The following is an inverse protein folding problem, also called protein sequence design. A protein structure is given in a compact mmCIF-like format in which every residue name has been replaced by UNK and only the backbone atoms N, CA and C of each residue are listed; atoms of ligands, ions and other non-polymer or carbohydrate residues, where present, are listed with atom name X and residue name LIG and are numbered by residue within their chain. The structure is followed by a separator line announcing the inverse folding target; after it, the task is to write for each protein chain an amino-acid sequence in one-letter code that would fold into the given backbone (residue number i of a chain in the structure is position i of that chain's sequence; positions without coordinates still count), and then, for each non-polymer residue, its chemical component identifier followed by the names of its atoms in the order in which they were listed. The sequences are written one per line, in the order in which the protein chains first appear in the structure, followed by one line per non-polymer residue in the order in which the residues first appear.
data_IF_305008202342
#
_entry.id   IF_305008202342
#
_cell.length_a   1.000
_cell.length_b   1.000
_cell.length_c   1.000
_cell.angle_alpha   90.00
_cell.angle_beta   90.00
_cell.angle_gamma   90.00
#
_symmetry.space_group_name_H-M   'P 1'
#
loop_
_entity.id
_entity.type
_entity.pdbx_description
1 polymer ?
#
# COMPACT_ATOMS: atom_id res chain seq x y z
N UNK A 1 -9.66 4.55 12.01
CA UNK A 1 -8.78 3.51 11.48
C UNK A 1 -8.68 2.43 12.01
N UNK A 2 -8.08 2.49 12.95
CA UNK A 2 -7.49 0.83 14.02
C UNK A 2 -9.16 -0.01 14.22
N UNK A 3 -9.84 0.37 14.46
CA UNK A 3 -11.08 -0.57 14.96
C UNK A 3 -11.56 -0.72 13.81
N UNK A 4 -11.43 -0.30 12.17
CA UNK A 4 -12.11 -1.18 11.08
C UNK A 4 -10.67 -2.30 10.73
N UNK A 5 -9.47 -2.37 11.30
CA UNK A 5 -9.08 -3.26 11.55
C UNK A 5 -9.18 -4.52 12.27
N UNK A 6 -9.32 -4.44 13.73
CA UNK A 6 -9.67 -5.04 14.66
C UNK A 6 -11.19 -5.57 14.18
N UNK A 7 -11.92 -5.16 13.68
CA UNK A 7 -13.05 -5.61 12.97
C UNK A 7 -13.53 -6.74 11.72
N UNK A 8 -12.23 -6.16 11.12
CA UNK A 8 -11.97 -7.19 9.47
C UNK A 8 -11.44 -8.10 10.11
N UNK A 9 -10.45 -8.29 11.12
CA UNK A 9 -9.63 -9.13 11.96
C UNK A 9 -10.63 -10.21 12.74
N UNK A 10 -11.87 -9.60 13.71
CA UNK A 10 -12.96 -10.47 13.93
C UNK A 10 -13.28 -10.88 13.13
N UNK A 11 -14.12 -10.73 11.94
CA UNK A 11 -14.83 -11.10 10.77
C UNK A 11 -13.86 -12.52 10.39
N UNK A 12 -12.65 -11.99 10.22
CA UNK A 12 -11.68 -13.59 9.94
C UNK A 12 -12.08 -14.70 10.50
N UNK A 13 -11.99 -14.48 11.88
CA UNK A 13 -11.74 -15.20 12.77
C UNK A 13 -13.36 -16.16 13.32
N UNK A 14 -14.30 -14.87 12.87
CA UNK A 14 -15.55 -15.91 12.74
C UNK A 14 -16.16 -16.69 12.07
N UNK A 15 -15.09 -16.08 10.96
CA UNK A 15 -15.73 -16.69 9.49
C UNK A 15 -14.94 -18.67 9.92
N UNK A 16 -14.26 -18.44 10.48
CA UNK A 16 -13.13 -19.70 10.66
C UNK A 16 -13.79 -20.64 11.72
N UNK A 17 -14.74 -19.79 12.70
CA UNK A 17 -15.33 -20.95 13.69
C UNK A 17 -16.51 -21.07 13.04
N UNK A 18 -17.13 -20.08 12.39
CA UNK A 18 -18.74 -20.91 11.37
C UNK A 18 -18.32 -21.87 10.20
N UNK A 19 -17.29 -21.72 9.77
CA UNK A 19 -17.15 -22.92 8.68
C UNK A 19 -16.74 -24.28 9.30
N UNK A 20 -16.48 -24.27 9.97
CA UNK A 20 -16.37 -25.92 11.20
C UNK A 20 -17.96 -26.03 11.27
N UNK A 21 -18.79 -25.21 11.39
CA UNK A 21 -20.23 -25.77 11.94
C UNK A 21 -20.92 -26.02 10.38
N UNK A 22 -20.88 -25.01 9.19
CA UNK A 22 -21.09 -24.73 7.62
C UNK A 22 -20.44 -24.55 6.42
N UNK A 23 -19.53 -25.19 6.47
CA UNK A 23 -18.48 -25.15 4.94
C UNK A 23 -18.87 -23.58 4.01
N UNK A 24 -19.10 -22.86 3.55
CA UNK A 24 -19.52 -22.01 2.64
C UNK A 24 -18.41 -21.35 1.60
N UNK A 25 -16.99 -21.90 2.43
CA UNK A 25 -16.28 -21.23 1.30
C UNK A 25 -16.02 -22.20 -0.15
N UNK A 26 -15.74 -21.16 -1.34
CA UNK A 26 -15.62 -21.87 -2.42
C UNK A 26 -14.31 -22.26 -2.85
N UNK A 27 -13.65 -22.20 -1.85
CA UNK A 27 -12.27 -22.59 -2.05
C UNK A 27 -11.89 -23.93 -2.37
N UNK A 28 -11.21 -24.77 -3.22
CA UNK A 28 -11.24 -26.21 -3.45
C UNK A 28 -10.32 -26.76 -2.23
N UNK A 29 -10.00 -26.26 -1.51
CA UNK A 29 -8.79 -26.35 0.04
C UNK A 29 -9.22 -26.96 0.93
N UNK A 30 -10.87 -27.55 1.13
CA UNK A 30 -11.26 -27.33 2.35
C UNK A 30 -10.37 -28.53 3.33
N UNK A 31 -9.20 -27.75 4.11
CA UNK A 31 -8.93 -28.04 5.30
C UNK A 31 -8.99 -26.96 6.51
N UNK A 32 -8.30 -27.55 7.42
CA UNK A 32 -8.28 -26.61 9.00
C UNK A 32 -7.03 -25.38 8.47
N UNK A 33 -7.30 -24.91 7.44
CA UNK A 33 -5.86 -24.12 7.35
C UNK A 33 -6.70 -22.25 6.92
N UNK A 34 -7.41 -22.27 7.24
CA UNK A 34 -8.09 -21.00 7.27
C UNK A 34 -7.11 -20.10 8.33
N UNK A 35 -6.63 -20.15 9.60
CA UNK A 35 -5.98 -19.85 10.43
C UNK A 35 -4.37 -19.53 10.24
N UNK A 36 -4.24 -20.03 9.08
CA UNK A 36 -3.07 -19.79 8.39
C UNK A 36 -2.83 -18.97 7.25
N UNK A 37 -3.81 -18.18 6.92
CA UNK A 37 -4.59 -17.12 6.24
C UNK A 37 -4.71 -16.05 6.89
N UNK A 38 -3.78 -15.24 5.67
CA UNK A 38 -3.71 -13.41 6.21
C UNK A 38 -3.56 -12.78 5.47
N UNK A 39 -3.43 -11.27 5.76
CA UNK A 39 -3.06 -10.27 4.41
C UNK A 39 -2.58 -9.52 5.07
N UNK A 40 -2.22 -8.19 4.52
CA UNK A 40 -1.43 -6.93 4.66
C UNK A 40 -2.46 -6.18 4.30
N UNK A 41 -2.50 -4.88 4.80
CA UNK A 41 -3.16 -3.89 4.58
C UNK A 41 -2.72 -2.45 4.83
N UNK A 42 -2.54 -1.98 3.48
CA UNK A 42 -1.77 -0.21 3.63
C UNK A 42 -3.14 0.45 2.68
N UNK A 43 -3.70 1.46 3.29
CA UNK A 43 -5.18 2.15 3.26
C UNK A 43 -4.97 3.68 2.93
N UNK A 44 -5.39 4.39 2.15
CA UNK A 44 -5.05 5.58 2.00
C UNK A 44 -6.15 6.41 2.00
N UNK A 45 -7.19 7.26 2.98
CA UNK A 45 -7.82 8.60 3.15
C UNK A 45 -7.35 9.87 2.51
N UNK A 46 -7.53 10.26 1.17
CA UNK A 46 -7.30 11.47 1.04
C UNK A 46 -8.48 12.28 0.89
N UNK A 47 -8.16 13.24 1.31
CA UNK A 47 -9.10 14.80 1.40
C UNK A 47 -8.47 15.97 0.95
N UNK A 48 -9.09 16.92 0.83
CA UNK A 48 -8.73 18.35 0.38
C UNK A 48 -7.27 18.49 1.04
N UNK A 49 -7.30 18.40 2.42
CA UNK A 49 -6.40 19.14 3.25
C UNK A 49 -5.73 17.92 4.12
N UNK A 50 -5.55 16.72 4.06
CA UNK A 50 -5.29 15.47 4.53
C UNK A 50 -4.96 14.62 3.84
N UNK A 51 -3.77 13.86 3.71
CA UNK A 51 -3.47 12.29 3.52
C UNK A 51 -3.54 10.95 4.89
N UNK A 52 -4.47 10.43 5.13
CA UNK A 52 -4.35 9.79 6.03
C UNK A 52 -4.06 8.16 5.94
N UNK A 53 -2.79 7.74 6.42
CA UNK A 53 -2.42 6.20 5.91
C UNK A 53 -2.44 5.57 6.99
N UNK A 54 -3.00 4.28 7.08
CA UNK A 54 -3.52 3.40 7.99
C UNK A 54 -2.53 1.84 7.10
N UNK A 55 -1.22 1.73 7.99
CA UNK A 55 -0.65 0.17 7.47
C UNK A 55 -0.66 -0.83 8.29
N UNK A 56 -0.95 -2.03 7.85
CA UNK A 56 -0.59 -3.29 8.75
C UNK A 56 -0.17 -4.24 7.84
N UNK A 57 1.34 -4.45 8.01
CA UNK A 57 2.08 -5.49 7.23
C UNK A 57 3.25 -4.57 6.71
N UNK A 58 3.47 -5.20 5.75
CA UNK A 58 4.63 -4.59 4.66
C UNK A 58 4.62 -4.35 3.39
N UNK A 59 3.30 -4.18 3.12
CA UNK A 59 2.96 -2.90 1.91
C UNK A 59 3.08 -1.72 2.42
N UNK A 60 3.86 -0.76 1.25
CA UNK A 60 3.69 0.59 1.86
C UNK A 60 3.23 1.45 0.85
N UNK A 61 2.95 2.67 1.82
CA UNK A 61 2.33 4.57 1.20
C UNK A 61 3.81 5.06 1.13
N UNK A 62 3.87 5.91 -0.34
CA UNK A 62 4.95 6.84 -0.45
C UNK A 62 4.37 8.02 -1.33
N UNK A 63 4.54 9.08 -0.64
CA UNK A 63 4.02 10.35 -0.97
C UNK A 63 5.19 10.92 -1.70
N UNK A 64 5.28 11.17 -3.14
CA UNK A 64 6.31 12.02 -3.93
C UNK A 64 5.57 13.84 -3.69
N UNK A 65 6.90 14.40 -2.82
CA UNK A 65 6.78 15.84 -2.49
C UNK A 65 7.68 16.41 -3.24
N UNK A 66 7.32 17.52 -4.10
CA UNK A 66 8.82 18.11 -5.08
C UNK A 66 9.54 16.93 -5.41
N UNK A 67 9.14 16.29 -6.14
CA UNK A 67 10.31 15.11 -6.26
C UNK A 67 11.25 14.00 -5.28
N UNK A 68 10.66 14.34 -4.08
CA UNK A 68 11.39 14.06 -2.95
C UNK A 68 10.81 12.39 -2.83
N UNK A 69 10.75 11.46 -2.26
CA UNK A 69 9.85 10.13 -1.60
C UNK A 69 10.24 10.28 -0.24
N UNK A 70 8.75 10.42 -0.19
CA UNK A 70 8.41 10.80 1.14
C UNK A 70 7.66 8.95 2.11
N UNK A 71 7.98 7.83 2.45
CA UNK A 71 7.14 7.06 3.33
C UNK A 71 6.11 7.50 3.96
N UNK A 72 4.85 7.46 4.24
CA UNK A 72 3.48 7.53 5.03
C UNK A 72 3.63 6.45 5.73
N UNK A 73 4.21 4.97 5.49
CA UNK A 73 4.34 3.84 6.17
C UNK A 73 5.20 3.54 6.43
N UNK A 74 5.29 3.10 7.56
CA UNK A 74 6.76 1.90 7.79
C UNK A 74 6.23 0.19 7.88
N UNK A 75 7.48 -0.36 7.22
CA UNK A 75 7.11 -2.00 6.79
C UNK A 75 7.32 -2.56 8.37
N UNK A 76 6.39 -3.81 8.58
CA UNK A 76 5.94 -3.97 10.26
C UNK A 76 6.81 -5.28 10.11
N UNK A 77 8.07 -4.93 9.54
CA UNK A 77 9.51 -6.35 10.03
C UNK A 77 9.39 -6.86 10.96
N UNK A 78 9.78 -8.29 11.61
CA UNK A 78 9.74 -8.87 12.20
C UNK A 78 11.63 -8.48 13.43
N UNK A 79 12.48 -7.54 12.20
CA UNK A 79 13.73 -7.36 13.30
C UNK A 79 13.22 -5.68 13.01
N UNK A 80 12.35 -5.02 12.85
CA UNK A 80 12.05 -3.85 13.33
C UNK A 80 12.49 -3.68 14.80
N UNK A 81 13.16 -2.42 15.20
CA UNK A 81 13.40 -2.75 16.84
C UNK A 81 12.19 -3.02 17.82
N UNK A 82 11.20 -2.19 18.22
CA UNK A 82 10.07 -1.84 18.01
C UNK A 82 9.48 -3.25 18.45
N UNK A 83 9.24 -3.72 17.22
CA UNK A 83 8.35 -5.20 17.21
C UNK A 83 8.89 -6.67 16.94
N UNK A 84 9.92 -6.47 17.68
CA UNK A 84 10.98 -7.61 17.60
C UNK A 84 10.75 -7.67 19.31
N UNK A 85 11.34 -6.54 20.25
CA UNK A 85 11.16 -6.72 21.21
C UNK A 85 9.49 -7.00 21.92
N UNK A 86 8.37 -6.55 20.71
CA UNK A 86 6.95 -6.54 20.91
C UNK A 86 6.49 -8.16 21.33
N UNK A 87 7.23 -8.74 19.98
CA UNK A 87 7.28 -10.45 19.50
C UNK A 87 7.76 -10.79 20.70
N UNK A 88 9.35 -10.88 21.20
CA UNK A 88 9.72 -11.05 22.38
C UNK A 88 9.32 -11.50 24.36
N UNK A 89 8.40 -9.80 24.14
CA UNK A 89 7.68 -10.04 25.11
C UNK A 89 6.42 -10.82 25.17
N UNK A 90 6.12 -10.54 23.86
CA UNK A 90 5.21 -11.49 23.85
C UNK A 90 5.39 -13.39 24.35
N UNK A 91 6.26 -13.64 24.38
CA UNK A 91 7.13 -15.18 24.25
C UNK A 91 7.40 -15.85 23.05
N UNK A 92 7.48 -15.11 22.14
CA UNK A 92 7.46 -15.24 20.26
C UNK A 92 9.33 -15.25 20.13
N UNK A 93 9.54 -15.23 19.08
CA UNK A 93 10.54 -15.60 18.57
C UNK A 93 10.93 -14.91 17.27
N UNK A 94 11.82 -14.41 16.78
CA UNK A 94 12.39 -13.99 15.44
C UNK A 94 13.59 -14.52 14.64
N UNK A 95 13.00 -15.27 13.89
CA UNK A 95 14.30 -16.60 13.58
C UNK A 95 15.00 -16.21 12.11
N UNK A 96 15.79 -15.53 11.56
CA UNK A 96 16.75 -15.84 9.97
C UNK A 96 16.28 -17.14 9.57
N UNK A 97 15.53 -16.82 8.34
CA UNK A 97 15.00 -17.83 7.46
C UNK A 97 14.74 -17.25 6.31
N UNK A 98 15.83 -16.79 5.00
CA UNK A 98 15.29 -16.35 3.94
C UNK A 98 14.76 -14.95 4.29
N UNK A 99 15.38 -14.09 5.59
CA UNK A 99 14.91 -12.73 6.02
C UNK A 99 14.09 -13.70 7.63
N UNK A 100 13.97 -11.97 8.44
CA UNK A 100 13.53 -11.90 9.72
C UNK A 100 12.47 -12.85 9.34
N UNK A 101 11.50 -13.43 10.15
CA UNK A 101 10.63 -14.08 10.51
C UNK A 101 10.09 -14.18 11.94
N UNK A 102 8.16 -13.86 12.13
CA UNK A 102 7.87 -14.07 13.35
C UNK A 102 7.60 -15.97 13.35
N UNK A 103 8.57 -16.62 14.32
CA UNK A 103 8.49 -17.83 14.66
C UNK A 103 9.01 -18.83 13.60
N UNK A 104 10.24 -18.38 12.56
CA UNK A 104 10.50 -18.90 11.20
C UNK A 104 9.55 -18.83 10.43
N UNK A 105 8.32 -18.13 10.53
CA UNK A 105 7.15 -18.99 9.07
C UNK A 105 6.85 -17.65 8.52
N UNK A 106 6.38 -16.37 9.21
CA UNK A 106 5.84 -14.93 8.68
C UNK A 106 6.84 -13.86 8.28
N UNK A 107 7.26 -13.22 7.38
CA UNK A 107 8.30 -12.16 7.37
C UNK A 107 7.90 -10.99 7.31
N UNK A 108 6.55 -10.90 7.68
CA UNK A 108 6.00 -10.01 8.60
C UNK A 108 5.41 -9.89 9.98
N UNK A 109 5.45 -8.80 10.98
CA UNK A 109 4.97 -8.72 12.13
C UNK A 109 3.77 -8.42 12.60
N UNK A 110 3.26 -7.86 11.72
CA UNK A 110 1.34 -7.54 11.59
C UNK A 110 0.93 -7.73 10.55
N UNK A 111 -0.54 -8.28 10.83
CA UNK A 111 -1.37 -8.78 9.28
C UNK A 111 -2.93 -8.98 9.84
N UNK A 112 -3.81 -8.63 9.10
CA UNK A 112 -5.42 -9.07 9.22
C UNK A 112 -4.94 -10.78 9.20
N UNK A 113 -5.79 -11.50 9.88
CA UNK A 113 -6.03 -12.84 9.57
C UNK A 113 -4.58 -13.49 10.89
N UNK A 114 -4.10 -14.63 9.93
CA UNK A 114 -2.86 -15.45 10.40
C UNK A 114 -2.84 -15.55 12.44
N UNK A 115 -4.52 -16.27 12.39
CA UNK A 115 -4.66 -16.69 13.45
C UNK A 115 -3.41 -17.29 14.72
N UNK A 116 -3.14 -18.71 13.90
CA UNK A 116 -2.05 -19.46 14.34
C UNK A 116 -0.99 -18.71 14.72
N UNK A 117 -0.67 -17.39 14.73
CA UNK A 117 0.69 -17.20 14.88
C UNK A 117 0.30 -15.55 16.05
N UNK A 118 -1.07 -15.62 16.15
CA UNK A 118 -1.50 -14.65 17.16
C UNK A 118 -0.85 -15.66 19.43
N UNK A 119 -0.06 -14.65 19.35
CA UNK A 119 -0.53 -13.01 19.70
C UNK A 119 0.71 -12.34 18.93
N UNK A 120 1.75 -13.18 18.28
CA UNK A 120 2.96 -12.45 18.15
C UNK A 120 2.44 -11.73 16.88
N UNK A 121 1.56 -12.03 15.49
CA UNK A 121 1.00 -11.30 14.96
C UNK A 121 0.45 -10.56 14.90
N UNK A 122 -0.44 -9.46 15.32
CA UNK A 122 -1.46 -8.51 15.68
C UNK A 122 -1.99 -7.32 14.38
N UNK A 123 -3.55 -7.53 14.39
CA UNK A 123 -4.17 -6.59 13.14
C UNK A 123 -4.02 -4.88 13.20
N UNK A 124 -2.94 -4.96 14.94
CA UNK A 124 -3.07 -3.46 15.02
C UNK A 124 -2.64 -2.28 13.69
N UNK A 125 -2.87 -1.83 13.60
CA UNK A 125 -2.22 -0.84 12.62
C UNK A 125 -1.54 0.61 13.08
N UNK A 126 -0.71 0.81 12.33
CA UNK A 126 -0.01 2.23 12.34
C UNK A 126 -0.79 3.62 11.51
N UNK A 127 -1.26 4.50 11.99
CA UNK A 127 -2.06 5.70 11.47
C UNK A 127 -0.99 6.96 11.22
N UNK A 128 -0.44 7.48 9.80
CA UNK A 128 -0.35 8.57 9.84
C UNK A 128 -1.09 9.34 9.38
N UNK A 129 -1.20 10.62 9.60
CA UNK A 129 -1.86 11.59 9.23
C UNK A 129 -0.38 13.37 8.86
N UNK A 130 -0.69 13.29 7.37
CA UNK A 130 -0.24 14.05 6.78
C UNK A 130 -1.05 15.42 6.36
N UNK A 131 -0.69 16.76 6.72
CA UNK A 131 -1.12 17.78 5.74
C UNK A 131 -0.68 18.36 3.92
N UNK A 132 -1.47 17.78 3.77
CA UNK A 132 -1.46 18.42 2.13
C UNK A 132 -0.57 19.91 1.82
N UNK A 133 0.34 19.66 1.09
CA UNK A 133 0.85 21.02 0.33
C UNK A 133 0.60 20.79 -0.80
N UNK A 134 0.95 22.24 -1.81
CA UNK A 134 1.16 22.20 -2.86
C UNK A 134 2.48 21.48 -3.88
N UNK A 135 2.87 21.44 -2.99
CA UNK A 135 4.16 20.16 -3.12
C UNK A 135 4.32 19.33 -3.79
N UNK A 136 2.61 18.48 -3.25
CA UNK A 136 2.50 17.09 -3.29
C UNK A 136 2.57 16.90 -4.62
N UNK A 137 2.86 15.88 -5.21
CA UNK A 137 2.61 15.84 -6.47
C UNK A 137 1.77 14.33 -6.90
N UNK A 138 2.45 13.63 -6.17
CA UNK A 138 1.47 11.60 -6.16
C UNK A 138 1.47 11.14 -5.11
N UNK A 139 0.50 9.87 -4.83
CA UNK A 139 0.72 9.28 -3.39
C UNK A 139 0.88 7.53 -4.20
N UNK A 140 2.08 6.81 -3.92
CA UNK A 140 1.62 5.15 -4.53
C UNK A 140 1.29 4.70 -3.38
N UNK A 141 0.81 3.63 -3.54
CA UNK A 141 0.64 2.44 -2.68
C UNK A 141 1.08 1.42 -3.38
N UNK A 142 1.87 0.30 -3.15
CA UNK A 142 1.87 -0.80 -3.36
C UNK A 142 2.20 -2.04 -2.28
N UNK A 143 2.40 -3.23 -3.57
CA UNK A 143 2.61 -4.57 -2.04
C UNK A 143 3.93 -4.63 -2.53
N UNK A 144 4.43 -5.37 -1.56
CA UNK A 144 6.03 -5.73 -1.46
C UNK A 144 6.67 -6.09 -2.62
N UNK A 145 5.97 -7.23 -3.82
CA UNK A 145 6.39 -7.18 -4.86
C UNK A 145 7.02 -5.90 -5.64
N UNK A 146 6.48 -5.36 -5.49
CA UNK A 146 6.93 -3.50 -5.68
C UNK A 146 8.20 -3.05 -5.36
N UNK A 147 8.05 -2.99 -3.97
CA UNK A 147 9.16 -2.46 -2.90
C UNK A 147 10.64 -2.94 -2.37
N UNK A 148 10.40 -4.46 -3.09
CA UNK A 148 11.85 -4.96 -2.58
C UNK A 148 12.68 -5.34 -3.67
N UNK A 149 12.07 -4.71 -4.84
CA UNK A 149 13.03 -4.25 -6.05
C UNK A 149 13.10 -2.86 -6.80
N UNK A 150 12.26 -2.11 -6.47
CA UNK A 150 12.20 -0.76 -6.96
C UNK A 150 11.93 -0.02 -5.66
N UNK A 151 13.07 1.21 -5.56
CA UNK A 151 13.24 1.85 -4.89
C UNK A 151 12.40 3.30 -4.58
N UNK A 152 11.68 3.73 -3.02
CA UNK A 152 11.11 4.98 -3.13
C UNK A 152 11.06 5.74 -4.12
N UNK A 153 12.67 6.26 -4.18
CA UNK A 153 12.76 7.34 -5.44
C UNK A 153 12.64 6.88 -6.40
N UNK A 154 12.72 5.83 -7.30
CA UNK A 154 12.74 5.04 -8.27
C UNK A 154 11.15 5.46 -8.71
N UNK A 155 10.33 5.18 -7.96
CA UNK A 155 8.78 4.73 -7.95
C UNK A 155 8.31 6.38 -7.92
N UNK A 156 9.05 7.38 -6.90
CA UNK A 156 8.39 8.45 -7.35
C UNK A 156 8.94 9.36 -8.50
N UNK A 157 10.32 8.76 -9.02
CA UNK A 157 10.53 9.61 -10.33
C UNK A 157 9.57 8.99 -11.38
N UNK A 158 9.33 7.70 -11.82
CA UNK A 158 9.17 7.30 -12.77
C UNK A 158 7.40 7.45 -12.72
N UNK A 159 6.66 7.44 -11.33
CA UNK A 159 5.01 8.22 -11.58
C UNK A 159 4.88 9.71 -11.92
N UNK A 160 5.99 10.00 -11.33
CA UNK A 160 6.16 11.66 -11.89
C UNK A 160 6.50 12.04 -13.41
N UNK A 161 7.62 11.16 -14.06
CA UNK A 161 7.67 11.36 -15.33
C UNK A 161 6.45 11.15 -16.50
N UNK A 162 5.30 9.71 -15.77
CA UNK A 162 3.94 10.08 -16.53
C UNK A 162 3.50 11.39 -16.18
N UNK A 163 2.78 11.50 -15.12
CA UNK A 163 2.12 12.47 -14.86
C UNK A 163 2.59 13.83 -15.34
N UNK A 164 3.42 14.25 -15.41
CA UNK A 164 4.30 15.24 -16.55
C UNK A 164 3.64 15.25 -18.13
N UNK A 165 4.38 13.83 -18.54
CA UNK A 165 4.26 13.96 -19.75
C UNK A 165 2.93 14.02 -20.62
N UNK A 166 2.03 14.20 -19.52
CA UNK A 166 0.56 14.79 -20.26
C UNK A 166 0.33 16.21 -19.98
N UNK A 167 0.85 16.98 -19.81
CA UNK A 167 0.70 18.41 -20.12
C UNK A 167 1.12 18.84 -20.96
N UNK A 168 0.53 19.03 -21.70
CA UNK A 168 1.06 19.83 -23.19
C UNK A 168 2.02 21.30 -23.19
N UNK A 169 3.19 21.34 -23.34
CA UNK A 169 3.87 22.46 -23.45
C UNK A 169 2.73 23.76 -23.17
N UNK A 170 2.56 24.79 -23.31
CA UNK A 170 1.62 25.50 -23.22
C UNK A 170 2.88 26.16 -24.79
N UNK A 171 1.81 26.23 -25.67
CA UNK A 171 2.44 27.11 -26.75
C UNK A 171 2.06 28.54 -26.25
N UNK A 172 2.87 29.80 -26.58
CA UNK A 172 3.16 31.27 -26.18
C UNK A 172 1.43 31.81 -26.93
N UNK A 173 1.11 32.05 -25.85
CA UNK A 173 -0.40 32.83 -26.20
C UNK A 173 -0.59 33.60 -27.59
N UNK A 174 -1.50 33.03 -28.28
CA UNK A 174 -2.53 34.29 -29.27
C UNK A 174 -3.84 34.36 -28.48
N UNK A 175 -4.02 35.81 -28.28
CA UNK A 175 -5.74 35.56 -27.82
C UNK A 175 -6.24 35.57 -29.09
N UNK A 176 -7.18 34.34 -29.07
CA UNK A 176 -8.73 34.20 -29.45
C UNK A 176 -8.88 32.87 -29.80
N UNK A 177 -9.50 32.15 -29.04
CA UNK A 177 -10.53 31.55 -29.00
C UNK A 177 -11.22 30.57 -27.68
N UNK A 178 -12.47 30.99 -27.40
CA UNK A 178 -13.62 30.28 -26.50
C UNK A 178 -13.86 29.14 -27.03
N UNK A 179 -13.02 28.08 -26.05
CA UNK A 179 -13.36 27.26 -26.52
C UNK A 179 -13.56 26.25 -24.72
N UNK A 180 -14.33 25.48 -24.59
CA UNK A 180 -15.39 25.08 -23.41
C UNK A 180 -14.25 23.87 -23.32
N UNK A 181 -13.01 23.71 -22.48
CA UNK A 181 -12.42 22.89 -22.08
C UNK A 181 -13.07 22.54 -20.54
N UNK A 182 -14.40 21.55 -20.30
CA UNK A 182 -14.84 21.50 -18.96
C UNK A 182 -14.70 19.82 -18.97
N UNK A 183 -14.41 19.10 -19.76
CA UNK A 183 -13.64 17.24 -19.22
C UNK A 183 -12.71 16.63 -19.65
N UNK A 184 -11.60 17.58 -20.45
CA UNK A 184 -9.86 17.06 -20.84
C UNK A 184 -9.45 16.30 -19.89
N UNK A 185 -9.58 16.91 -18.45
CA UNK A 185 -8.52 17.18 -17.45
C UNK A 185 -8.32 15.64 -16.37
N UNK A 186 -9.63 15.04 -16.41
CA UNK A 186 -9.86 14.04 -15.99
C UNK A 186 -9.69 12.51 -16.11
N UNK A 187 -9.41 12.69 -17.93
CA UNK A 187 -9.58 11.56 -18.39
C UNK A 187 -8.26 11.74 -18.56
N UNK A 188 -6.87 12.60 -18.58
CA UNK A 188 -5.68 12.50 -19.10
C UNK A 188 -5.26 12.23 -17.68
N UNK A 189 -5.94 12.63 -16.50
CA UNK A 189 -4.71 12.06 -15.41
C UNK A 189 -4.94 10.53 -14.67
N UNK A 190 -6.09 10.34 -15.21
CA UNK A 190 -6.54 8.70 -14.46
C UNK A 190 -5.56 7.86 -15.58
N UNK A 191 -5.34 8.17 -16.86
CA UNK A 191 -4.73 7.76 -17.93
C UNK A 191 -3.22 7.87 -17.65
N UNK A 192 -2.68 8.98 -16.80
CA UNK A 192 -1.02 8.99 -16.63
C UNK A 192 -1.11 8.11 -14.94
N UNK A 193 -2.17 8.37 -14.75
CA UNK A 193 -2.05 7.46 -13.36
C UNK A 193 -1.95 5.58 -13.48
N UNK A 194 -2.67 5.14 -14.53
CA UNK A 194 -2.64 3.76 -15.42
C UNK A 194 -1.18 3.82 -16.10
N UNK A 195 -0.56 4.90 -16.75
CA UNK A 195 0.61 4.27 -17.30
C UNK A 195 1.56 4.30 -16.51
N UNK A 196 1.68 4.88 -15.29
CA UNK A 196 2.82 5.07 -14.35
C UNK A 196 2.15 3.56 -12.80
N UNK A 197 1.03 3.29 -13.29
CA UNK A 197 0.90 1.77 -11.99
C UNK A 197 1.36 0.81 -13.13
N UNK A 198 1.93 0.95 -14.30
CA UNK A 198 1.92 -0.14 -15.46
C UNK A 198 3.71 -0.42 -15.60
N UNK A 199 4.03 1.06 -15.63
CA UNK A 199 5.53 1.21 -16.09
C UNK A 199 6.05 0.32 -14.36
N UNK A 200 5.19 0.74 -13.21
CA UNK A 200 6.02 0.28 -12.37
C UNK A 200 5.99 -1.16 -12.18
N UNK A 201 4.53 -1.56 -12.16
CA UNK A 201 4.92 -2.97 -12.40
C UNK A 201 5.60 -3.77 -13.43
N UNK A 202 5.76 -3.35 -14.88
CA UNK A 202 6.90 -3.60 -15.52
C UNK A 202 8.15 -3.63 -15.18
N UNK A 203 8.46 -2.30 -14.71
CA UNK A 203 9.88 -2.58 -13.70
C UNK A 203 10.07 -3.30 -12.83
N UNK A 204 9.35 -3.33 -11.98
CA UNK A 204 9.50 -4.75 -10.82
C UNK A 204 9.70 -5.92 -11.74
N UNK A 205 8.96 -6.36 -12.63
CA UNK A 205 9.41 -7.85 -13.29
C UNK A 205 10.53 -8.00 -13.85
N UNK A 206 10.86 -6.78 -14.51
CA UNK A 206 12.44 -6.24 -15.11
C UNK A 206 13.36 -6.54 -14.29
N UNK A 207 12.99 -6.32 -13.02
CA UNK A 207 13.85 -6.48 -11.55
C UNK A 207 13.76 -7.43 -11.01
N UNK A 208 13.38 -8.81 -11.74
CA UNK A 208 12.95 -10.03 -11.41
C UNK A 208 12.66 -9.87 -9.92
N UNK A 209 11.58 -9.09 -10.05
CA UNK A 209 10.24 -9.57 -8.98
C UNK A 209 9.34 -10.88 -9.11
N UNK A 210 9.68 -12.10 -8.33
CA UNK A 210 9.11 -12.77 -8.47
C UNK A 210 7.65 -13.34 -7.32
N UNK A 211 7.38 -12.03 -6.71
CA UNK A 211 5.75 -11.73 -6.05
C UNK A 211 4.88 -11.56 -7.08
N UNK A 212 3.45 -11.73 -6.46
CA UNK A 212 2.51 -10.77 -7.13
C UNK A 212 2.52 -9.25 -6.53
N UNK A 213 2.65 -8.36 -8.34
CA UNK A 213 2.90 -6.80 -8.05
C UNK A 213 1.83 -6.23 -7.88
N UNK A 214 1.24 -5.32 -6.63
CA UNK A 214 0.03 -4.34 -6.67
C UNK A 214 0.51 -3.27 -6.80
N UNK A 215 -0.21 -2.11 -7.52
CA UNK A 215 0.83 -0.46 -7.59
C UNK A 215 -0.68 0.31 -8.05
N UNK A 216 -1.22 1.56 -7.28
CA UNK A 216 -1.84 2.44 -7.27
C UNK A 216 -1.00 3.39 -6.75
N UNK A 217 -1.24 4.33 -8.16
CA UNK A 217 -1.13 5.87 -8.26
C UNK A 217 -2.14 6.99 -8.34
N UNK A 218 -2.04 7.64 -7.57
CA UNK A 218 -3.08 8.59 -7.33
C UNK A 218 -2.17 10.12 -7.13
N UNK A 219 -2.64 10.73 -8.54
CA UNK A 219 -2.50 12.83 -8.79
C UNK A 219 -3.21 12.88 -7.81
N UNK A 220 -1.93 14.13 -7.07
CA UNK A 220 -2.59 15.29 -6.18
C UNK A 220 -2.90 16.27 -6.29
N UNK A 221 -2.22 16.60 -7.99
CA UNK A 221 -2.07 18.12 -8.09
C UNK A 221 -3.39 18.65 -8.79
N UNK A 222 -4.57 18.06 -8.86
CA UNK A 222 -5.58 17.94 -9.12
C UNK A 222 -6.88 18.21 -8.55
N UNK A 223 -6.27 17.77 -7.42
CA UNK A 223 -7.66 17.96 -5.86
C UNK A 223 -6.85 19.57 -5.32
N UNK A 224 -5.99 20.29 -6.08
CA UNK A 224 -6.05 21.64 -5.58
C UNK A 224 -6.51 22.92 -6.42
N UNK A 225 -7.31 22.59 -6.93
CA UNK A 225 -8.26 23.69 -8.18
C UNK A 225 -9.31 23.60 -8.00
N UNK A 226 -9.96 23.43 -6.73
CA UNK A 226 -11.01 23.73 -6.12
C UNK A 226 -10.64 24.94 -5.21
#
# INVERSE_FOLDING_TARGET
MERSFERMDMEVQQSTVDSIENPNCRCELQTPQCDAVGSTAVVAVVTRDKIIVANCGDSRAVLCQNGVALPLSDDHKPDRPDELLRIEKAGGRVIYWDGARVLGVLAMSRAIGDNYLKPFVIPEPEVTITERSSRDECLILGSDGLWDVVTNETACGVARMCLRAQKPASPPMSPDSDAVVRGAGVESSDKACWDASILLTKLALARHSTDNVSVVVVDLKENQQL
#
